data_IF_554850009986
#
_entry.id   IF_554850009986
#
_cell.length_a   1.000
_cell.length_b   1.000
_cell.length_c   1.000
_cell.angle_alpha   90.00
_cell.angle_beta   90.00
_cell.angle_gamma   90.00
#
_symmetry.space_group_name_H-M   'P 1'
#
loop_
_entity.id
_entity.type
_entity.pdbx_description
1 polymer ?
#
# COMPACT_ATOMS: atom_id res chain seq x y z
N UNK A 1 -11.06 25.04 7.17
CA UNK A 1 -11.63 25.88 7.29
C UNK A 1 -13.10 26.35 6.91
N UNK A 2 -13.68 27.17 7.67
CA UNK A 2 -14.80 27.08 8.30
C UNK A 2 -15.56 28.06 7.04
N UNK A 3 -17.28 27.97 6.73
CA UNK A 3 -18.15 29.16 7.33
C UNK A 3 -19.63 28.63 6.83
N UNK A 4 -20.25 28.42 8.33
CA UNK A 4 -21.41 28.07 7.88
C UNK A 4 -22.37 29.20 6.83
N UNK A 5 -23.51 29.02 6.35
CA UNK A 5 -24.32 30.12 5.94
C UNK A 5 -25.74 29.62 6.60
N UNK A 6 -26.41 30.52 7.46
CA UNK A 6 -27.27 31.03 7.76
C UNK A 6 -28.53 31.12 6.62
N UNK A 7 -29.58 31.04 6.51
CA UNK A 7 -30.53 31.75 5.74
C UNK A 7 -32.00 31.60 6.92
N UNK A 8 -32.41 32.80 6.94
CA UNK A 8 -33.35 32.89 7.78
C UNK A 8 -34.24 33.57 6.66
N UNK A 9 -35.75 32.74 6.63
CA UNK A 9 -36.72 33.15 5.80
C UNK A 9 -37.62 33.74 6.18
N UNK A 10 -38.39 35.22 5.81
CA UNK A 10 -39.32 36.44 6.68
C UNK A 10 -40.44 36.59 5.21
N UNK A 11 -41.23 36.00 5.05
CA UNK A 11 -42.69 36.90 5.35
C UNK A 11 -43.43 36.56 3.77
N UNK A 12 -44.68 36.80 3.42
CA UNK A 12 -45.70 37.40 3.91
C UNK A 12 -47.03 36.90 4.22
N UNK A 13 -47.52 38.06 5.21
CA UNK A 13 -48.75 37.73 5.72
C UNK A 13 -49.95 37.72 4.64
N UNK A 14 -51.26 36.87 4.75
CA UNK A 14 -52.60 37.66 4.58
C UNK A 14 -53.86 37.44 4.85
N UNK A 15 -54.35 38.75 5.66
CA UNK A 15 -55.56 38.62 6.28
C UNK A 15 -56.80 37.51 6.49
N UNK A 16 -57.29 37.55 7.71
CA UNK A 16 -58.38 38.78 8.05
C UNK A 16 -59.59 37.68 7.73
N UNK A 17 -60.16 37.73 9.59
CA UNK A 17 -61.67 37.69 9.71
C UNK A 17 -61.91 37.63 11.52
N UNK A 18 -62.87 38.71 11.47
CA UNK A 18 -63.41 39.20 12.52
C UNK A 18 -64.38 37.95 13.17
N UNK A 19 -64.21 37.62 13.92
CA UNK A 19 -65.73 37.31 15.09
C UNK A 19 -65.06 37.28 16.56
N UNK A 20 -66.41 38.11 16.93
CA UNK A 20 -66.25 38.93 18.31
C UNK A 20 -67.00 37.50 19.22
N UNK A 21 -66.69 37.84 20.53
CA UNK A 21 -67.72 37.93 22.13
C UNK A 21 -66.66 37.22 23.27
N UNK A 22 -66.61 38.00 24.15
CA UNK A 22 -66.85 37.76 25.66
C UNK A 22 -66.04 37.32 26.50
N UNK A 23 -65.22 38.43 27.43
CA UNK A 23 -64.75 38.43 28.77
C UNK A 23 -65.43 37.53 29.29
N UNK A 24 -64.57 36.49 30.20
CA UNK A 24 -64.61 35.97 31.67
C UNK A 24 -63.28 36.01 32.50
N UNK A 25 -63.18 37.39 33.06
CA UNK A 25 -61.99 37.22 33.96
C UNK A 25 -61.96 35.78 35.33
N UNK A 26 -60.73 35.14 35.71
CA UNK A 26 -60.95 35.11 36.76
C UNK A 26 -59.17 35.45 37.69
N UNK A 27 -59.23 35.59 39.19
CA UNK A 27 -58.52 35.95 39.85
C UNK A 27 -56.90 35.51 40.31
N UNK A 28 -56.03 36.07 40.27
CA UNK A 28 -54.74 35.28 40.38
C UNK A 28 -55.12 33.98 41.70
N UNK A 29 -54.41 32.71 40.87
CA UNK A 29 -54.20 31.67 41.90
C UNK A 29 -53.05 31.56 42.46
N UNK A 30 -52.53 31.90 43.80
CA UNK A 30 -51.31 31.34 44.48
C UNK A 30 -50.48 30.20 43.53
N UNK A 31 -49.13 30.80 43.64
CA UNK A 31 -47.89 30.41 43.12
C UNK A 31 -47.49 29.34 44.29
N UNK A 32 -48.03 27.68 44.26
CA UNK A 32 -47.55 26.73 45.04
C UNK A 32 -46.40 26.41 44.89
N UNK A 33 -45.07 26.93 45.66
CA UNK A 33 -44.17 26.58 45.72
C UNK A 33 -44.12 24.91 45.72
N UNK A 34 -43.49 24.27 44.64
CA UNK A 34 -43.28 22.84 44.69
C UNK A 34 -42.32 22.53 45.71
N UNK A 35 -42.62 21.55 46.31
CA UNK A 35 -41.62 20.81 47.33
C UNK A 35 -40.23 20.92 47.10
N UNK A 36 -39.24 21.53 47.43
CA UNK A 36 -37.62 21.60 46.72
C UNK A 36 -37.15 19.96 46.82
N UNK A 37 -37.77 19.09 47.99
CA UNK A 37 -37.39 17.95 47.47
C UNK A 37 -37.55 16.67 46.26
N UNK A 38 -39.10 17.30 45.98
CA UNK A 38 -39.13 16.89 44.12
C UNK A 38 -38.65 17.49 43.01
N UNK A 39 -38.78 18.78 42.94
CA UNK A 39 -37.41 19.50 42.50
C UNK A 39 -35.94 18.70 41.91
N UNK A 40 -35.39 18.40 43.46
CA UNK A 40 -34.19 17.89 43.66
C UNK A 40 -34.54 16.87 43.08
N UNK A 41 -35.11 15.32 43.17
CA UNK A 41 -35.42 14.23 42.97
C UNK A 41 -35.25 14.22 41.06
N UNK A 42 -36.17 15.02 40.95
CA UNK A 42 -36.29 15.85 39.36
C UNK A 42 -34.98 16.29 38.36
N UNK A 43 -34.60 16.51 39.08
CA UNK A 43 -33.12 17.40 38.60
C UNK A 43 -32.15 16.20 38.51
N UNK A 44 -31.69 15.33 39.53
CA UNK A 44 -30.95 14.01 39.87
C UNK A 44 -31.57 12.76 38.26
N UNK A 45 -32.99 12.99 38.41
CA UNK A 45 -33.18 11.79 37.10
C UNK A 45 -33.24 12.36 36.14
N UNK A 46 -32.64 13.81 35.53
CA UNK A 46 -32.80 14.76 34.38
C UNK A 46 -31.18 14.45 34.18
N UNK A 47 -30.13 14.81 35.00
CA UNK A 47 -28.85 14.25 35.35
C UNK A 47 -28.67 13.26 34.79
N UNK A 48 -29.05 11.82 35.16
CA UNK A 48 -28.82 10.30 35.09
C UNK A 48 -29.28 10.03 33.74
N UNK A 49 -30.67 10.76 33.47
CA UNK A 49 -31.11 10.21 31.71
C UNK A 49 -29.98 10.63 30.67
N UNK A 50 -29.59 12.10 31.10
CA UNK A 50 -28.63 12.64 30.51
C UNK A 50 -27.06 12.02 29.93
N UNK A 51 -26.59 12.10 31.22
CA UNK A 51 -25.14 10.97 31.35
C UNK A 51 -25.25 9.95 31.19
N UNK A 52 -26.82 9.33 30.95
CA UNK A 52 -27.20 7.42 30.14
C UNK A 52 -27.01 8.02 28.78
N UNK A 53 -27.53 9.19 28.00
CA UNK A 53 -27.62 9.38 26.61
C UNK A 53 -26.10 9.68 26.33
N UNK A 54 -25.52 10.67 27.03
CA UNK A 54 -24.19 10.89 26.75
C UNK A 54 -23.17 9.45 26.38
N UNK A 55 -23.46 8.37 27.53
CA UNK A 55 -22.15 7.13 27.75
C UNK A 55 -23.30 6.87 26.68
N UNK A 56 -24.55 6.37 25.79
CA UNK A 56 -25.22 5.64 24.80
C UNK A 56 -24.42 6.46 23.39
N UNK A 57 -24.08 7.60 23.58
CA UNK A 57 -23.75 8.36 22.31
C UNK A 57 -21.95 8.00 21.99
N UNK A 58 -21.52 7.94 23.41
CA UNK A 58 -20.35 7.59 23.01
C UNK A 58 -20.05 6.16 22.98
N UNK A 59 -20.73 5.62 23.06
CA UNK A 59 -20.67 4.15 23.10
C UNK A 59 -20.69 3.58 21.36
N UNK A 60 -21.73 4.73 21.04
CA UNK A 60 -22.49 4.48 19.17
C UNK A 60 -21.47 5.22 18.58
N UNK A 61 -20.62 6.09 19.13
CA UNK A 61 -19.18 7.11 18.43
C UNK A 61 -18.24 5.96 18.38
N UNK A 62 -18.21 5.18 19.69
CA UNK A 62 -16.62 4.09 19.34
C UNK A 62 -17.34 2.73 19.29
N UNK A 63 -18.46 2.22 18.44
CA UNK A 63 -19.20 1.29 18.31
C UNK A 63 -18.39 0.57 17.39
N UNK A 64 -17.10 0.13 17.81
CA UNK A 64 -15.77 -0.95 17.82
C UNK A 64 -16.78 -2.16 17.47
N UNK A 65 -17.16 -3.18 16.65
CA UNK A 65 -17.98 -4.16 16.51
C UNK A 65 -16.87 -5.09 17.17
N UNK A 66 -17.38 -6.20 18.18
CA UNK A 66 -16.54 -6.66 19.09
C UNK A 66 -16.32 -8.13 18.09
N UNK A 67 -17.22 -8.48 17.37
CA UNK A 67 -16.80 -9.23 16.35
C UNK A 67 -16.04 -8.87 15.45
N UNK A 68 -16.39 -7.84 14.39
CA UNK A 68 -14.88 -7.28 13.42
C UNK A 68 -13.55 -7.10 14.50
N UNK A 69 -13.46 -6.82 15.48
CA UNK A 69 -12.43 -6.50 16.44
C UNK A 69 -11.48 -7.81 16.82
N UNK A 70 -12.48 -8.98 16.49
CA UNK A 70 -11.88 -10.23 16.97
C UNK A 70 -10.98 -10.38 15.41
N UNK A 71 -12.10 -10.65 14.24
CA UNK A 71 -11.45 -11.26 13.24
C UNK A 71 -9.78 -10.31 13.14
N UNK A 72 -10.07 -8.90 13.03
CA UNK A 72 -8.82 -8.34 12.93
C UNK A 72 -7.66 -8.15 13.69
N UNK A 73 -7.72 -8.58 15.45
CA UNK A 73 -6.74 -9.20 15.81
C UNK A 73 -6.43 -10.64 15.39
N UNK A 74 -6.93 -11.53 15.20
CA UNK A 74 -6.48 -13.15 14.14
C UNK A 74 -5.67 -12.49 13.63
N UNK A 75 -5.98 -11.50 12.35
CA UNK A 75 -5.14 -11.52 11.03
C UNK A 75 -3.88 -10.72 11.74
N UNK A 76 -4.14 -9.97 12.31
CA UNK A 76 -2.75 -9.56 13.24
C UNK A 76 -1.63 -10.67 13.56
N UNK A 77 -2.16 -11.52 14.26
CA UNK A 77 -1.85 -11.96 14.76
C UNK A 77 -0.76 -13.32 13.88
N UNK A 78 -0.96 -13.53 13.13
CA UNK A 78 -1.33 -14.51 12.15
C UNK A 78 -0.33 -13.87 11.01
N UNK A 79 -0.15 -12.47 10.58
CA UNK A 79 0.49 -12.01 10.06
C UNK A 79 2.01 -11.85 10.86
N UNK A 80 2.02 -11.33 12.07
CA UNK A 80 3.27 -11.49 13.28
C UNK A 80 3.56 -12.86 12.99
N UNK A 81 2.62 -14.24 13.09
CA UNK A 81 3.42 -15.04 13.08
C UNK A 81 4.35 -15.57 11.66
N UNK A 82 3.68 -15.24 10.96
CA UNK A 82 4.35 -15.54 9.39
C UNK A 82 5.47 -14.68 9.29
N UNK A 83 5.75 -13.77 9.73
CA UNK A 83 6.53 -12.55 9.44
C UNK A 83 7.79 -13.01 10.10
N UNK A 84 7.49 -13.37 11.62
CA UNK A 84 8.31 -14.61 12.55
C UNK A 84 8.69 -15.92 11.91
N UNK A 85 8.12 -16.42 11.06
CA UNK A 85 8.26 -17.47 10.47
C UNK A 85 9.18 -17.10 9.71
N UNK A 86 9.18 -15.82 8.61
CA UNK A 86 10.21 -16.38 7.29
C UNK A 86 11.79 -16.24 8.04
N UNK A 87 12.24 -15.82 9.18
CA UNK A 87 13.33 -16.24 9.46
C UNK A 87 14.04 -17.98 9.31
N UNK A 88 12.86 -18.64 9.57
CA UNK A 88 13.10 -20.04 9.06
C UNK A 88 12.57 -20.10 7.85
N UNK A 89 12.19 -19.46 6.94
CA UNK A 89 12.20 -19.85 5.63
C UNK A 89 13.08 -19.77 5.02
N UNK A 90 13.29 -18.50 4.79
CA UNK A 90 14.89 -17.75 4.60
C UNK A 90 15.83 -18.75 5.05
N UNK A 91 16.00 -19.46 5.61
CA UNK A 91 17.02 -20.99 6.32
C UNK A 91 16.60 -22.20 5.20
N UNK A 92 15.48 -22.30 5.09
CA UNK A 92 14.89 -23.60 4.20
C UNK A 92 15.35 -23.28 2.47
N UNK A 93 14.92 -22.06 2.59
CA UNK A 93 15.08 -22.11 0.88
C UNK A 93 16.05 -21.79 0.25
N UNK A 94 16.97 -20.96 0.95
CA UNK A 94 18.42 -20.22 0.90
C UNK A 94 19.53 -21.45 1.10
N UNK A 95 19.35 -21.96 1.74
CA UNK A 95 20.18 -23.43 2.31
C UNK A 95 20.94 -22.51 3.23
N UNK A 96 20.91 -21.49 3.63
CA UNK A 96 21.83 -20.47 4.51
C UNK A 96 21.20 -20.16 6.04
N UNK A 97 21.82 -20.17 6.79
CA UNK A 97 21.23 -20.34 7.91
C UNK A 97 21.59 -18.40 8.46
N UNK A 98 20.01 -17.89 8.22
CA UNK A 98 20.03 -16.41 8.65
C UNK A 98 20.51 -16.12 10.24
N UNK A 99 20.76 -16.66 10.97
CA UNK A 99 21.54 -16.35 12.66
C UNK A 99 23.07 -16.80 11.63
N UNK A 100 23.71 -17.61 11.31
CA UNK A 100 25.09 -17.28 11.23
C UNK A 100 25.29 -16.34 10.41
N UNK A 101 24.80 -16.10 9.27
CA UNK A 101 24.94 -14.83 8.27
C UNK A 101 24.37 -13.65 9.18
N UNK A 102 23.63 -13.26 9.98
CA UNK A 102 23.55 -11.72 10.62
C UNK A 102 24.37 -11.78 11.98
N UNK A 103 24.05 -12.56 12.84
CA UNK A 103 25.08 -13.01 13.78
C UNK A 103 26.66 -13.21 13.72
N UNK A 104 27.25 -14.25 13.09
CA UNK A 104 28.52 -15.03 13.31
C UNK A 104 29.37 -13.96 11.79
N UNK A 105 28.78 -14.12 10.42
CA UNK A 105 28.79 -13.44 9.39
C UNK A 105 29.36 -11.92 9.10
N UNK A 106 28.14 -11.25 10.40
CA UNK A 106 27.59 -9.61 10.19
C UNK A 106 27.87 -9.30 8.99
N UNK A 107 26.80 -9.95 7.90
CA UNK A 107 26.20 -9.88 5.97
C UNK A 107 25.09 -8.63 6.56
N UNK A 108 25.77 -7.40 6.62
CA UNK A 108 24.77 -6.72 6.33
C UNK A 108 24.02 -6.48 5.23
N UNK A 109 24.48 -6.86 4.53
CA UNK A 109 23.61 -7.01 2.80
C UNK A 109 22.45 -8.10 3.13
N UNK A 110 22.87 -9.38 3.63
CA UNK A 110 21.64 -10.12 4.13
C UNK A 110 20.74 -9.79 4.88
N UNK A 111 21.13 -9.00 6.00
CA UNK A 111 20.42 -8.36 7.00
C UNK A 111 19.31 -7.20 6.12
N UNK A 112 19.30 -6.30 5.19
CA UNK A 112 18.96 -5.14 4.11
C UNK A 112 17.67 -6.19 3.04
N UNK A 113 18.14 -7.10 2.77
CA UNK A 113 17.45 -8.03 2.16
C UNK A 113 16.22 -8.80 2.81
N UNK A 114 17.01 -9.25 3.89
CA UNK A 114 15.61 -9.94 4.58
C UNK A 114 14.78 -9.17 5.28
N UNK A 115 15.20 -7.58 6.37
CA UNK A 115 13.91 -6.72 6.17
C UNK A 115 13.08 -6.65 5.18
N UNK A 116 13.49 -6.38 3.38
CA UNK A 116 12.84 -5.78 2.40
C UNK A 116 11.78 -7.23 1.88
N UNK A 117 12.43 -8.53 2.33
CA UNK A 117 11.86 -9.39 2.52
C UNK A 117 10.26 -9.33 3.45
N UNK A 118 10.55 -8.82 4.89
CA UNK A 118 9.82 -8.77 5.90
C UNK A 118 9.03 -7.91 5.36
N UNK A 119 9.16 -6.81 4.70
CA UNK A 119 8.03 -5.34 4.28
C UNK A 119 7.51 -6.04 3.53
N UNK A 120 8.10 -6.57 2.18
CA UNK A 120 7.12 -7.52 1.22
C UNK A 120 6.25 -8.05 1.68
N UNK A 121 6.46 -9.00 2.62
CA UNK A 121 5.21 -9.89 2.93
C UNK A 121 4.03 -8.98 3.74
N UNK A 122 4.52 -7.84 4.32
CA UNK A 122 4.05 -7.55 4.68
C UNK A 122 2.92 -6.37 4.41
N UNK A 123 3.74 -6.09 2.91
CA UNK A 123 2.40 -4.80 1.90
C UNK A 123 1.79 -5.91 1.61
N UNK A 124 1.89 -7.08 0.99
CA UNK A 124 1.10 -8.16 0.81
C UNK A 124 0.03 -8.27 1.22
N UNK A 125 0.31 -8.83 2.69
CA UNK A 125 -0.42 -9.75 3.52
C UNK A 125 -1.75 -8.57 3.88
N UNK A 126 -1.14 -7.14 3.94
CA UNK A 126 -2.38 -5.99 4.00
C UNK A 126 -3.56 -6.53 2.60
N UNK A 127 -3.28 -6.74 1.46
CA UNK A 127 -4.15 -6.94 0.66
C UNK A 127 -5.07 -8.29 1.10
N UNK A 128 -4.70 -9.31 1.70
CA UNK A 128 -5.82 -10.13 2.69
C UNK A 128 -6.87 -9.53 3.30
N UNK A 129 -5.91 -8.75 4.63
CA UNK A 129 -6.32 -8.24 5.94
C UNK A 129 -7.61 -7.46 5.50
N UNK A 130 -7.35 -6.79 4.32
CA UNK A 130 -8.82 -6.04 3.95
C UNK A 130 -9.99 -6.55 3.17
N UNK A 131 -9.91 -7.90 3.28
CA UNK A 131 -10.89 -8.08 2.09
C UNK A 131 -12.00 -8.58 3.25
N UNK A 132 -13.51 -8.63 2.36
CA UNK A 132 -14.68 -8.84 3.42
C UNK A 132 -14.61 -10.14 4.49
N UNK A 133 -14.88 -9.22 5.53
CA UNK A 133 -14.32 -10.23 6.93
C UNK A 133 -16.23 -11.43 6.53
N UNK A 134 -15.31 -12.72 6.92
CA UNK A 134 -16.31 -13.73 6.34
C UNK A 134 -16.97 -13.88 7.67
N UNK A 135 -18.08 -14.62 7.38
CA UNK A 135 -19.34 -15.01 8.17
C UNK A 135 -18.73 -16.05 9.64
N UNK A 136 -17.22 -16.65 9.61
CA UNK A 136 -16.70 -17.42 10.59
C UNK A 136 -15.07 -17.44 10.73
N UNK A 137 -14.65 -17.27 11.44
CA UNK A 137 -13.32 -16.77 11.99
C UNK A 137 -12.03 -18.20 11.69
N UNK A 138 -12.94 -19.10 11.47
CA UNK A 138 -12.17 -20.72 10.86
C UNK A 138 -11.84 -20.23 9.52
N UNK A 139 -12.74 -19.46 8.55
CA UNK A 139 -12.54 -19.19 7.18
C UNK A 139 -11.44 -18.20 7.15
N UNK A 140 -11.30 -16.88 7.82
CA UNK A 140 -10.69 -16.08 7.97
C UNK A 140 -8.86 -16.61 8.13
N UNK A 141 -8.62 -17.32 9.28
CA UNK A 141 -7.99 -18.32 9.47
C UNK A 141 -7.17 -19.14 8.36
N UNK A 142 -7.86 -19.61 7.76
CA UNK A 142 -7.53 -20.47 6.67
C UNK A 142 -7.47 -19.36 5.82
N UNK A 143 -7.98 -18.34 5.08
CA UNK A 143 -7.48 -17.51 3.89
C UNK A 143 -6.70 -16.67 4.19
N UNK A 144 -6.24 -15.95 5.87
CA UNK A 144 -5.03 -15.49 5.71
C UNK A 144 -3.86 -16.19 5.59
N UNK A 145 -3.35 -17.75 6.33
CA UNK A 145 -2.68 -18.31 6.14
C UNK A 145 -2.73 -18.82 4.75
N UNK A 146 -3.25 -19.25 3.97
CA UNK A 146 -2.99 -19.33 2.23
C UNK A 146 -2.59 -18.61 1.37
N UNK A 147 -3.36 -17.26 1.52
CA UNK A 147 -2.40 -16.56 0.61
C UNK A 147 -0.97 -16.12 1.19
N UNK A 148 -0.95 -16.00 2.63
CA UNK A 148 0.41 -16.25 3.45
C UNK A 148 1.35 -16.78 2.66
N UNK A 149 0.64 -17.84 2.08
CA UNK A 149 1.98 -19.22 1.58
C UNK A 149 1.92 -19.13 0.09
N UNK A 150 1.20 -18.32 -0.31
CA UNK A 150 1.11 -18.40 -1.80
C UNK A 150 1.58 -17.19 -1.90
N UNK A 151 1.73 -16.09 -0.95
CA UNK A 151 2.35 -15.09 -1.29
C UNK A 151 3.95 -15.56 -0.57
N UNK A 152 4.37 -16.16 0.06
CA UNK A 152 5.74 -16.46 0.22
C UNK A 152 6.40 -17.07 -1.07
N UNK A 153 5.69 -18.33 -1.20
CA UNK A 153 6.07 -18.89 -2.65
C UNK A 153 5.91 -17.65 -3.91
N UNK A 154 5.59 -16.70 -4.26
CA UNK A 154 5.04 -15.40 -5.13
C UNK A 154 6.62 -14.91 -4.97
N UNK A 155 6.89 -14.75 -3.71
CA UNK A 155 7.93 -13.68 -3.64
C UNK A 155 9.18 -15.00 -3.60
N UNK A 156 9.39 -16.17 -3.44
CA UNK A 156 10.64 -16.71 -3.93
C UNK A 156 10.89 -17.04 -5.41
N UNK A 157 9.86 -17.25 -5.95
CA UNK A 157 9.81 -16.94 -8.04
C UNK A 157 9.84 -15.79 -7.93
N UNK A 158 9.71 -14.83 -7.52
CA UNK A 158 9.92 -13.22 -7.80
C UNK A 158 12.15 -13.39 -7.82
N UNK A 159 12.39 -13.46 -6.76
CA UNK A 159 14.43 -13.90 -6.80
C UNK A 159 14.73 -14.91 -8.26
N UNK A 160 13.76 -15.57 -7.89
CA UNK A 160 14.53 -16.54 -9.48
C UNK A 160 13.85 -16.18 -10.68
N UNK A 161 12.81 -15.10 -10.87
CA UNK A 161 12.87 -14.68 -12.12
C UNK A 161 13.98 -13.14 -12.33
N UNK A 162 13.79 -12.61 -11.01
CA UNK A 162 14.47 -11.18 -11.19
C UNK A 162 16.20 -12.65 -12.08
N UNK A 163 17.00 -13.28 -10.91
CA UNK A 163 18.43 -13.82 -11.06
C UNK A 163 18.00 -14.11 -12.84
N UNK A 164 16.94 -14.80 -13.74
CA UNK A 164 17.20 -15.77 -14.72
C UNK A 164 16.88 -14.44 -15.70
N UNK A 165 15.75 -13.79 -15.53
CA UNK A 165 15.26 -12.91 -17.14
C UNK A 165 15.83 -11.45 -16.53
N UNK A 166 15.78 -11.03 -15.73
CA UNK A 166 15.71 -9.74 -15.56
C UNK A 166 17.89 -9.11 -15.45
N UNK A 167 18.58 -10.35 -14.90
CA UNK A 167 19.96 -10.29 -14.66
C UNK A 167 20.87 -11.88 -14.87
N UNK A 168 20.33 -12.45 -16.03
CA UNK A 168 20.84 -13.49 -16.30
C UNK A 168 22.75 -13.77 -16.24
N UNK A 169 23.32 -12.57 -16.39
CA UNK A 169 24.58 -12.85 -15.89
C UNK A 169 24.96 -12.29 -14.45
N UNK A 170 24.34 -12.39 -13.41
CA UNK A 170 24.54 -12.24 -12.38
C UNK A 170 23.44 -12.75 -11.06
N UNK A 171 23.91 -13.70 -10.37
CA UNK A 171 23.27 -14.38 -9.26
C UNK A 171 22.93 -13.49 -8.31
N UNK A 172 22.53 -12.43 -7.96
CA UNK A 172 21.88 -11.41 -7.02
C UNK A 172 21.98 -11.96 -5.33
N UNK A 173 21.64 -13.47 -5.59
CA UNK A 173 21.87 -13.89 -4.11
C UNK A 173 23.13 -14.30 -3.70
N UNK A 174 23.78 -15.05 -4.75
CA UNK A 174 25.66 -15.14 -4.04
C UNK A 174 26.34 -13.53 -4.12
N UNK A 175 25.78 -12.32 -4.37
CA UNK A 175 26.23 -10.89 -4.12
C UNK A 175 25.72 -10.80 -2.82
N UNK A 176 24.64 -10.86 -2.62
CA UNK A 176 24.10 -10.50 -1.08
C UNK A 176 25.08 -11.14 -0.41
N UNK A 177 25.11 -12.79 -0.47
CA UNK A 177 26.14 -13.65 0.65
C UNK A 177 27.21 -13.23 0.29
N UNK A 178 28.45 -12.17 -0.70
CA UNK A 178 29.48 -12.06 -0.92
C UNK A 178 29.76 -9.87 0.17
N UNK A 179 28.03 -10.03 0.49
CA UNK A 179 28.25 -8.83 1.48
C UNK A 179 27.35 -7.27 0.24
N UNK A 180 27.20 -7.65 -0.47
CA UNK A 180 27.07 -6.75 -1.71
C UNK A 180 25.91 -6.01 -1.58
N UNK A 181 26.08 -4.80 -0.77
CA UNK A 181 25.35 -4.12 -0.73
C UNK A 181 23.84 -3.54 -2.13
N UNK A 182 24.58 -3.39 -2.92
CA UNK A 182 23.77 -2.99 -3.70
C UNK A 182 22.79 -4.07 -4.17
N UNK A 183 23.46 -5.15 -4.50
CA UNK A 183 22.49 -6.22 -4.99
C UNK A 183 21.56 -6.16 -3.86
N UNK A 184 21.61 -5.96 -2.35
CA UNK A 184 20.55 -6.34 -1.40
C UNK A 184 19.48 -5.06 -1.57
N UNK A 185 20.16 -3.73 -1.84
CA UNK A 185 18.69 -3.02 -1.84
C UNK A 185 18.19 -3.22 -3.11
N UNK A 186 18.51 -3.98 -4.28
CA UNK A 186 17.84 -4.23 -5.43
C UNK A 186 17.23 -5.51 -5.02
N UNK A 187 17.37 -6.21 -4.29
CA UNK A 187 16.79 -7.71 -3.80
C UNK A 187 15.55 -7.17 -3.36
N UNK A 188 16.07 -6.78 -1.82
CA UNK A 188 14.48 -5.51 -1.26
C UNK A 188 13.49 -5.06 -1.64
N UNK A 189 14.03 -4.00 -2.45
CA UNK A 189 13.10 -3.87 -3.31
C UNK A 189 12.35 -3.90 -4.44
N UNK A 190 13.09 -5.17 -5.22
CA UNK A 190 12.25 -5.75 -6.15
C UNK A 190 11.14 -6.63 -5.58
N UNK A 191 11.22 -7.19 -4.38
CA UNK A 191 10.40 -7.70 -3.22
C UNK A 191 9.60 -6.96 -2.91
N UNK A 192 9.39 -5.54 -2.18
CA UNK A 192 8.77 -5.02 -2.65
C UNK A 192 7.59 -4.06 -3.54
N UNK A 193 7.97 -4.04 -4.71
CA UNK A 193 7.51 -3.75 -5.85
C UNK A 193 6.72 -4.72 -6.13
N UNK A 194 7.06 -6.23 -5.72
CA UNK A 194 6.25 -7.26 -6.45
C UNK A 194 5.12 -7.20 -5.42
N UNK A 195 4.92 -7.54 -4.12
CA UNK A 195 4.38 -6.82 -3.05
C UNK A 195 3.11 -6.11 -3.07
N UNK A 196 3.37 -5.19 -4.00
CA UNK A 196 2.58 -3.79 -4.15
C UNK A 196 1.92 -4.34 -4.77
N UNK A 197 2.26 -4.94 -5.97
CA UNK A 197 1.41 -5.22 -7.22
C UNK A 197 0.52 -6.37 -7.17
N UNK A 198 0.97 -7.48 -6.08
CA UNK A 198 0.31 -8.76 -5.68
C UNK A 198 -1.39 -7.75 -4.98
N UNK A 199 -0.77 -7.16 -3.56
CA UNK A 199 -1.80 -6.47 -2.92
C UNK A 199 -2.87 -5.89 -4.37
N UNK A 200 -2.31 -5.11 -4.94
CA UNK A 200 -3.30 -4.72 -5.43
C UNK A 200 -4.36 -5.83 -6.19
N UNK A 201 -3.48 -6.68 -6.72
CA UNK A 201 -4.21 -8.09 -7.51
C UNK A 201 -5.65 -8.36 -6.47
N UNK A 202 -4.98 -8.76 -4.98
CA UNK A 202 -5.88 -9.15 -4.03
C UNK A 202 -6.88 -8.50 -4.05
N UNK A 203 -6.92 -7.13 -3.90
CA UNK A 203 -8.18 -6.29 -3.53
C UNK A 203 -8.52 -6.19 -4.50
N UNK A 204 -8.15 -6.37 -5.92
CA UNK A 204 -9.21 -6.01 -7.12
C UNK A 204 -10.11 -6.73 -7.24
N UNK A 205 -9.95 -8.26 -6.78
CA UNK A 205 -10.57 -9.02 -6.94
C UNK A 205 -12.15 -9.65 -6.04
N UNK A 206 -13.43 -9.20 -6.69
CA UNK A 206 -14.65 -9.50 -5.89
C UNK A 206 -14.91 -10.92 -6.66
N UNK A 207 -14.89 -12.10 -5.99
CA UNK A 207 -15.22 -13.39 -6.16
C UNK A 207 -14.61 -14.64 -5.27
N UNK A 208 -14.75 -15.78 -5.25
CA UNK A 208 -14.85 -16.35 -4.43
C UNK A 208 -13.10 -17.35 -4.28
N UNK A 209 -12.80 -17.84 -3.77
CA UNK A 209 -10.83 -17.77 -3.20
C UNK A 209 -10.10 -18.85 -4.45
N UNK A 210 -11.15 -19.36 -5.15
CA UNK A 210 -10.47 -20.26 -6.40
C UNK A 210 -10.00 -18.65 -7.22
N UNK A 211 -10.65 -17.82 -7.79
CA UNK A 211 -10.86 -16.80 -8.64
C UNK A 211 -10.03 -16.03 -8.37
N UNK A 212 -9.63 -15.41 -7.13
CA UNK A 212 -9.01 -14.94 -6.19
C UNK A 212 -7.53 -15.35 -6.25
N UNK A 213 -7.41 -16.64 -6.10
CA UNK A 213 -6.24 -17.04 -6.33
C UNK A 213 -5.62 -17.39 -7.61
N UNK A 214 -6.48 -17.58 -8.58
CA UNK A 214 -6.20 -17.95 -9.96
C UNK A 214 -5.23 -15.91 -10.82
N UNK A 215 -6.63 -15.18 -10.07
CA UNK A 215 -6.04 -13.59 -10.32
C UNK A 215 -4.76 -13.01 -10.53
N UNK A 216 -4.65 -13.72 -8.51
CA UNK A 216 -3.16 -13.21 -8.24
C UNK A 216 -1.91 -13.45 -9.04
N UNK A 217 -1.99 -14.97 -9.05
CA UNK A 217 -1.31 -15.70 -9.89
C UNK A 217 -1.16 -15.02 -11.28
N UNK A 218 -2.17 -14.70 -12.14
CA UNK A 218 -1.89 -14.54 -13.42
C UNK A 218 -1.46 -12.69 -13.35
N UNK A 219 -1.51 -11.95 -12.58
CA UNK A 219 -1.30 -10.58 -12.33
C UNK A 219 0.30 -10.63 -11.84
N UNK A 220 0.72 -11.51 -11.02
CA UNK A 220 2.30 -11.82 -10.26
C UNK A 220 3.13 -11.86 -11.98
N UNK A 221 2.31 -12.85 -12.78
CA UNK A 221 2.99 -13.49 -14.46
C UNK A 221 2.89 -11.91 -14.93
N UNK A 222 2.06 -10.93 -15.11
CA UNK A 222 2.07 -10.00 -16.16
C UNK A 222 2.66 -9.01 -14.98
N UNK A 223 3.07 -8.34 -13.63
CA UNK A 223 3.73 -7.88 -13.14
C UNK A 223 5.51 -8.32 -13.57
N UNK A 224 5.68 -9.69 -13.18
CA UNK A 224 7.10 -9.81 -13.92
C UNK A 224 7.56 -9.58 -15.24
N UNK A 225 6.46 -9.61 -15.96
CA UNK A 225 6.98 -8.80 -17.70
C UNK A 225 7.01 -7.61 -17.79
N UNK A 226 6.08 -6.52 -16.88
CA UNK A 226 6.31 -5.55 -17.03
C UNK A 226 7.87 -5.21 -16.02
N UNK A 227 7.98 -5.81 -15.50
CA UNK A 227 9.50 -5.46 -14.03
C UNK A 227 10.46 -5.85 -15.27
N UNK A 228 10.69 -6.93 -16.12
CA UNK A 228 11.49 -7.55 -16.90
C UNK A 228 11.69 -6.50 -18.21
N UNK A 229 10.92 -5.99 -18.39
CA UNK A 229 10.93 -4.92 -19.58
C UNK A 229 11.47 -3.27 -19.16
N UNK A 230 11.10 -3.14 -17.62
CA UNK A 230 11.52 -1.91 -16.82
C UNK A 230 13.12 -2.22 -16.94
N UNK A 231 13.62 -3.40 -16.49
CA UNK A 231 15.01 -3.52 -16.38
C UNK A 231 15.65 -3.70 -18.09
N UNK A 232 15.46 -4.44 -18.77
CA UNK A 232 15.72 -4.33 -20.13
C UNK A 232 16.33 -2.77 -20.40
N UNK A 233 14.67 -1.72 -20.33
CA UNK A 233 15.01 -0.52 -20.34
C UNK A 233 15.88 0.16 -20.04
N UNK A 234 16.24 -0.20 -18.77
CA UNK A 234 17.56 0.84 -18.38
C UNK A 234 19.24 -0.11 -18.31
N UNK A 235 18.94 -1.47 -18.19
CA UNK A 235 20.20 -2.00 -19.15
C UNK A 235 21.26 -1.71 -20.70
N UNK A 236 19.61 -1.19 -21.39
CA UNK A 236 19.97 -1.16 -22.50
C UNK A 236 20.56 0.77 -22.40
N UNK A 237 19.96 1.57 -21.73
CA UNK A 237 19.93 2.77 -21.33
C UNK A 237 21.44 3.04 -20.33
N UNK A 238 21.26 1.86 -19.75
CA UNK A 238 22.64 2.19 -18.51
C UNK A 238 24.12 2.05 -20.32
N UNK A 239 23.64 0.33 -20.88
CA UNK A 239 24.93 0.62 -21.72
C UNK A 239 25.07 1.56 -22.66
N UNK A 240 24.11 1.69 -23.49
CA UNK A 240 23.99 3.65 -24.54
C UNK A 240 24.72 4.68 -23.54
N UNK A 241 24.59 4.99 -22.40
CA UNK A 241 25.56 5.72 -21.65
C UNK A 241 27.14 5.31 -21.17
N UNK A 242 27.37 4.07 -21.46
CA UNK A 242 28.94 3.80 -20.93
C UNK A 242 29.25 3.14 -21.98
N UNK A 243 28.99 3.37 -23.44
CA UNK A 243 29.26 2.86 -24.42
C UNK A 243 30.83 2.96 -25.12
N UNK A 244 31.46 4.17 -24.09
CA UNK A 244 32.71 4.33 -24.69
C UNK A 244 33.81 3.49 -23.82
N UNK A 245 33.31 2.80 -22.11
CA UNK A 245 33.79 2.02 -21.32
C UNK A 245 33.37 0.74 -21.62
N UNK A 246 32.02 0.34 -22.33
CA UNK A 246 31.87 -1.16 -22.66
C UNK A 246 31.07 -1.66 -21.26
N UNK A 247 30.73 -0.70 -20.47
CA UNK A 247 30.06 -1.26 -19.04
C UNK A 247 28.97 -1.57 -18.80
N UNK A 248 28.87 -3.00 -18.03
CA UNK A 248 27.51 -3.28 -18.22
C UNK A 248 26.76 -2.88 -17.24
N UNK A 249 25.26 -2.69 -16.43
CA UNK A 249 24.71 -2.70 -15.42
C UNK A 249 24.88 -3.56 -14.67
N UNK A 250 25.04 -4.94 -14.88
CA UNK A 250 25.59 -6.00 -13.88
C UNK A 250 26.57 -5.87 -13.27
N UNK A 251 27.91 -5.26 -13.99
CA UNK A 251 29.13 -4.86 -13.92
C UNK A 251 28.99 -4.15 -12.47
N UNK A 252 27.99 -3.34 -12.61
CA UNK A 252 28.43 -1.89 -11.93
C UNK A 252 27.69 -2.41 -10.02
N UNK A 253 26.87 -3.21 -10.80
CA UNK A 253 25.91 -4.12 -9.19
C UNK A 253 26.95 -4.96 -8.91
N UNK A 254 27.80 -5.28 -9.38
CA UNK A 254 28.98 -6.12 -8.47
C UNK A 254 29.75 -5.51 -8.20
N UNK A 255 30.12 -4.42 -8.57
CA UNK A 255 31.18 -3.36 -8.04
C UNK A 255 30.77 -2.56 -6.87
N UNK A 256 29.42 -3.08 -6.51
CA UNK A 256 28.61 -2.51 -5.34
C UNK A 256 28.04 -0.94 -5.48
N UNK A 257 28.35 -0.56 -6.60
CA UNK A 257 27.40 0.89 -6.94
C UNK A 257 26.66 1.11 -6.28
N UNK A 258 26.14 1.31 -5.12
CA UNK A 258 25.25 1.95 -3.91
C UNK A 258 23.82 2.35 -4.61
N UNK A 259 24.57 3.65 -5.21
CA UNK A 259 23.83 4.74 -6.12
C UNK A 259 23.32 4.37 -7.49
N UNK A 260 23.73 3.87 -8.01
CA UNK A 260 22.81 3.08 -8.97
C UNK A 260 21.63 1.88 -8.19
N UNK A 261 22.15 1.65 -7.45
CA UNK A 261 20.92 0.50 -6.70
C UNK A 261 19.78 0.98 -6.27
N UNK A 262 19.95 2.47 -5.39
CA UNK A 262 18.84 3.44 -5.19
C UNK A 262 18.46 3.43 -6.39
N UNK A 263 18.95 4.09 -7.18
CA UNK A 263 18.05 4.31 -8.46
C UNK A 263 17.48 3.57 -9.17
N UNK A 264 18.13 2.64 -9.56
CA UNK A 264 16.96 1.34 -10.11
C UNK A 264 15.96 0.73 -9.57
N UNK A 265 16.45 0.89 -8.23
CA UNK A 265 15.38 0.22 -7.45
C UNK A 265 14.11 0.91 -6.80
N UNK A 266 14.66 2.11 -6.68
CA UNK A 266 13.26 3.34 -6.72
C UNK A 266 12.22 3.26 -8.06
N UNK A 267 12.62 3.03 -9.22
CA UNK A 267 12.63 2.95 -10.78
C UNK A 267 11.07 1.55 -10.75
N UNK A 268 11.96 1.08 -9.98
CA UNK A 268 11.08 -0.86 -9.74
C UNK A 268 9.78 -0.26 -9.11
N UNK A 269 10.04 0.34 -7.62
CA UNK A 269 9.00 0.83 -6.46
C UNK A 269 8.20 1.78 -7.26
N UNK A 270 8.36 2.81 -7.79
CA UNK A 270 7.80 3.69 -9.14
C UNK A 270 6.57 2.92 -9.57
N UNK A 271 7.61 2.35 -10.65
CA UNK A 271 6.38 0.98 -11.84
C UNK A 271 5.51 0.39 -10.86
N UNK A 272 5.75 0.03 -9.99
CA UNK A 272 5.03 -0.64 -9.08
C UNK A 272 3.85 -0.12 -8.41
N UNK A 273 3.88 1.44 -7.82
CA UNK A 273 3.21 2.39 -7.11
C UNK A 273 1.83 2.85 -8.17
N UNK A 274 2.42 2.81 -9.79
CA UNK A 274 1.89 3.49 -11.02
C UNK A 274 1.02 2.11 -11.28
N UNK A 275 1.51 1.11 -11.72
CA UNK A 275 0.76 0.01 -12.40
C UNK A 275 -0.58 -0.80 -11.60
N UNK A 276 0.05 -0.71 -10.02
CA UNK A 276 -1.19 -0.79 -8.93
C UNK A 276 -2.23 0.11 -9.03
N UNK A 277 -2.38 1.33 -9.28
CA UNK A 277 -3.37 1.96 -9.80
C UNK A 277 -3.97 1.81 -11.21
N UNK A 278 -3.60 0.60 -11.83
CA UNK A 278 -4.60 0.25 -13.08
C UNK A 278 -5.66 -0.71 -12.65
N UNK A 279 -5.16 -1.12 -11.70
CA UNK A 279 -6.66 -2.42 -10.58
C UNK A 279 -7.48 -1.18 -10.24
N UNK A 280 -7.06 0.00 -9.75
CA UNK A 280 -8.60 1.22 -9.48
C UNK A 280 -9.41 1.73 -10.47
N UNK A 281 -8.15 1.58 -11.53
CA UNK A 281 -9.02 2.53 -13.20
C UNK A 281 -9.59 1.21 -13.98
N UNK A 282 -9.37 -0.15 -13.56
CA UNK A 282 -10.55 -1.12 -14.41
C UNK A 282 -11.05 -1.95 -13.38
N UNK A 283 -12.44 -1.60 -13.48
CA UNK A 283 -13.17 -2.35 -12.58
C UNK A 283 -13.49 -3.82 -13.14
N UNK A 284 -13.69 -4.49 -11.92
CA UNK A 284 -13.49 -5.86 -11.76
C UNK A 284 -14.88 -6.64 -12.51
N UNK A 285 -14.32 -7.54 -13.29
CA UNK A 285 -15.85 -8.50 -13.76
C UNK A 285 -15.91 -9.78 -13.93
N UNK A 286 -16.46 -10.80 -13.17
CA UNK A 286 -16.26 -12.05 -13.51
C UNK A 286 -16.32 -12.48 -14.49
N UNK A 287 -17.59 -12.40 -14.71
CA UNK A 287 -18.27 -13.05 -16.01
C UNK A 287 -16.65 -12.74 -17.41
N UNK A 288 -16.53 -11.37 -17.64
CA UNK A 288 -15.73 -10.78 -18.07
C UNK A 288 -14.32 -10.82 -17.80
N UNK A 289 -13.43 -11.57 -17.24
CA UNK A 289 -12.27 -11.57 -16.31
C UNK A 289 -11.22 -11.06 -17.31
N UNK A 290 -11.11 -12.37 -18.47
CA UNK A 290 -10.49 -12.00 -19.14
C UNK A 290 -9.95 -10.87 -19.86
N UNK A 291 -10.97 -10.11 -20.35
CA UNK A 291 -10.92 -9.28 -20.92
C UNK A 291 -10.77 -7.90 -19.98
N UNK A 292 -11.50 -7.98 -18.91
CA UNK A 292 -10.67 -6.88 -18.06
C UNK A 292 -9.58 -7.32 -17.45
N UNK A 293 -9.15 -8.04 -17.59
CA UNK A 293 -7.40 -8.57 -17.04
C UNK A 293 -6.54 -7.74 -18.64
N UNK A 294 -7.18 -8.06 -19.48
CA UNK A 294 -6.34 -8.01 -20.57
C UNK A 294 -5.98 -6.27 -20.86
N UNK A 295 -7.54 -6.22 -19.94
CA UNK A 295 -7.74 -4.04 -20.26
C UNK A 295 -6.96 -3.57 -19.05
N UNK A 296 -7.15 -4.48 -17.93
CA UNK A 296 -6.02 -3.88 -16.72
C UNK A 296 -4.83 -4.03 -17.11
N UNK A 297 -3.91 -5.04 -18.01
CA UNK A 297 -2.60 -4.96 -18.31
C UNK A 297 -1.94 -4.04 -19.32
N UNK A 298 -3.17 -3.87 -20.39
CA UNK A 298 -2.77 -2.54 -21.49
C UNK A 298 -2.66 -1.58 -20.40
N UNK A 299 -3.42 -1.13 -19.64
CA UNK A 299 -3.23 0.22 -19.01
C UNK A 299 -2.33 0.51 -18.11
N UNK A 300 -1.99 -0.95 -17.51
CA UNK A 300 -0.54 -0.91 -16.58
C UNK A 300 0.73 -0.62 -17.38
N UNK A 301 0.83 -1.15 -18.56
CA UNK A 301 1.55 -0.25 -19.87
C UNK A 301 1.63 0.50 -19.81
N UNK A 302 0.36 1.24 -20.34
CA UNK A 302 0.46 2.40 -20.86
C UNK A 302 1.10 3.53 -19.45
N UNK A 303 0.89 2.99 -18.08
CA UNK A 303 1.02 3.93 -17.02
C UNK A 303 2.86 3.82 -16.80
N UNK A 304 3.33 2.41 -17.22
CA UNK A 304 4.59 2.30 -17.28
C UNK A 304 5.49 3.16 -17.72
N UNK A 305 5.44 3.55 -18.96
CA UNK A 305 5.38 4.07 -20.32
C UNK A 305 5.03 5.55 -19.79
N UNK A 306 4.54 6.04 -19.31
CA UNK A 306 3.77 7.79 -19.12
C UNK A 306 5.00 7.72 -17.61
N UNK A 307 5.34 6.98 -16.91
CA UNK A 307 5.69 6.87 -15.40
C UNK A 307 7.36 7.58 -16.17
N UNK A 308 7.54 6.53 -16.83
CA UNK A 308 8.83 6.53 -17.56
C UNK A 308 9.29 7.73 -18.18
N UNK A 309 8.72 8.40 -19.19
CA UNK A 309 8.35 9.84 -19.81
C UNK A 309 8.22 10.97 -18.88
N UNK A 310 7.32 11.07 -17.63
CA UNK A 310 7.03 12.06 -16.95
C UNK A 310 8.42 12.21 -16.05
N UNK A 311 9.11 10.88 -15.57
CA UNK A 311 10.37 11.61 -14.73
C UNK A 311 11.74 11.47 -15.83
N UNK A 312 11.38 11.46 -17.10
CA UNK A 312 12.23 11.94 -18.08
C UNK A 312 11.80 13.41 -18.06
N UNK A 313 11.03 13.81 -18.23
CA UNK A 313 10.75 15.52 -18.40
C UNK A 313 11.33 16.00 -16.55
N UNK A 314 11.14 15.69 -15.78
CA UNK A 314 11.16 16.11 -14.44
C UNK A 314 12.73 15.78 -14.29
N UNK A 315 13.07 14.95 -14.26
CA UNK A 315 14.64 14.86 -14.15
C UNK A 315 15.50 16.25 -15.08
N UNK A 316 15.20 16.53 -15.95
CA UNK A 316 15.74 17.94 -17.13
C UNK A 316 15.62 19.00 -16.00
N UNK A 317 14.32 19.37 -15.56
CA UNK A 317 14.07 20.08 -14.42
C UNK A 317 14.95 20.83 -12.89
N UNK A 318 14.56 18.74 -12.29
CA UNK A 318 15.88 18.82 -11.01
C UNK A 318 16.77 18.85 -10.85
N UNK A 319 17.82 18.27 -12.00
CA UNK A 319 18.96 17.92 -12.34
C UNK A 319 19.38 18.82 -13.42
N UNK A 320 19.15 19.87 -13.53
CA UNK A 320 19.87 20.49 -14.79
C UNK A 320 21.44 20.98 -14.45
N UNK A 321 22.40 20.21 -16.01
CA UNK A 321 23.33 20.53 -16.04
C UNK A 321 24.25 19.60 -15.42
N UNK A 322 23.52 18.20 -14.71
CA UNK A 322 24.04 17.13 -14.03
C UNK A 322 24.00 15.71 -14.95
N UNK A 323 25.24 15.37 -15.07
CA UNK A 323 25.74 14.07 -16.36
C UNK A 323 25.24 13.07 -15.43
N UNK A 324 24.34 12.25 -15.27
CA UNK A 324 23.41 11.32 -14.42
C UNK A 324 24.35 10.11 -14.65
N UNK A 325 24.94 10.12 -16.27
CA UNK A 325 25.22 8.65 -16.43
C UNK A 325 26.56 8.62 -15.73
N UNK A 326 27.76 9.32 -15.62
CA UNK A 326 28.97 9.49 -14.78
C UNK A 326 28.67 9.82 -13.23
N UNK A 327 27.64 10.53 -12.58
CA UNK A 327 27.65 10.79 -11.67
C UNK A 327 27.24 9.39 -10.68
N UNK A 328 26.31 8.84 -11.24
CA UNK A 328 25.63 7.20 -10.56
C UNK A 328 26.78 6.58 -11.40
N UNK A 329 26.94 6.03 -12.23
CA UNK A 329 27.45 5.10 -12.99
C UNK A 329 28.86 5.27 -12.90
N UNK A 330 29.61 5.86 -12.78
CA UNK A 330 30.81 5.92 -12.35
C UNK A 330 31.43 6.27 -11.21
N UNK A 331 31.13 7.12 -10.54
CA UNK A 331 31.14 7.61 -9.45
C UNK A 331 30.64 8.01 -8.32
N UNK A 332 29.38 6.51 -8.54
CA UNK A 332 28.49 6.28 -7.75
C UNK A 332 27.84 7.53 -6.47
N UNK A 333 27.96 8.07 -6.85
CA UNK A 333 27.35 9.60 -6.23
C UNK A 333 25.89 9.08 -5.83
N UNK A 334 25.64 8.85 -4.20
CA UNK A 334 24.37 8.52 -3.52
C UNK A 334 23.43 9.45 -3.74
N UNK A 335 23.95 11.17 -4.01
CA UNK A 335 22.62 11.82 -3.58
C UNK A 335 22.28 12.14 -5.10
N UNK A 336 22.68 11.91 -5.94
CA UNK A 336 22.16 12.27 -7.25
C UNK A 336 21.45 10.76 -7.54
N UNK A 337 21.75 9.85 -6.93
CA UNK A 337 20.96 8.75 -6.91
C UNK A 337 19.96 8.45 -6.61
N UNK A 338 19.81 9.02 -5.44
CA UNK A 338 18.56 8.86 -4.30
C UNK A 338 17.68 10.29 -4.83
N UNK A 339 18.19 11.29 -5.46
CA UNK A 339 17.25 12.62 -6.10
C UNK A 339 16.60 11.82 -7.48
N UNK A 340 17.37 11.56 -8.39
CA UNK A 340 16.89 10.70 -9.29
C UNK A 340 15.94 9.43 -9.20
N UNK A 341 16.09 8.82 -8.26
CA UNK A 341 15.45 7.89 -7.45
C UNK A 341 14.37 8.31 -7.14
N UNK A 342 14.09 9.04 -5.94
CA UNK A 342 12.84 9.90 -5.83
C UNK A 342 11.86 10.27 -6.94
N UNK A 343 12.50 10.58 -7.92
CA UNK A 343 11.41 10.98 -8.95
C UNK A 343 10.53 10.17 -9.45
N UNK A 344 11.67 8.88 -9.42
CA UNK A 344 10.02 7.56 -10.11
C UNK A 344 9.38 7.64 -9.23
N UNK A 345 9.50 7.52 -7.44
CA UNK A 345 8.41 7.25 -6.57
C UNK A 345 7.62 8.05 -6.59
N UNK A 346 8.16 9.79 -6.38
CA UNK A 346 6.82 11.05 -6.93
C UNK A 346 5.99 10.28 -7.94
N UNK A 347 6.85 10.22 -8.99
CA UNK A 347 5.69 10.16 -10.28
C UNK A 347 4.86 9.35 -10.02
N UNK A 348 5.26 7.76 -9.25
CA UNK A 348 4.16 6.90 -9.22
C UNK A 348 3.13 7.18 -8.46
N UNK A 349 3.81 7.96 -6.82
CA UNK A 349 2.48 8.36 -6.62
C UNK A 349 1.21 9.35 -7.49
N UNK A 350 2.12 10.55 -8.05
CA UNK A 350 1.39 11.07 -8.58
C UNK A 350 0.22 10.20 -9.60
N UNK A 351 0.33 9.56 -10.67
CA UNK A 351 -0.11 8.84 -11.53
C UNK A 351 -1.19 8.48 -9.99
N UNK A 352 -1.02 7.31 -9.29
CA UNK A 352 -2.12 6.53 -8.49
C UNK A 352 -2.66 7.47 -7.91
N UNK A 353 -2.06 8.21 -7.44
CA UNK A 353 -3.47 9.74 -7.15
C UNK A 353 -4.57 10.37 -7.87
N UNK A 354 -3.76 10.60 -8.84
CA UNK A 354 -4.80 11.11 -9.95
C UNK A 354 -5.50 9.80 -10.73
N UNK A 355 -5.47 8.69 -10.58
CA UNK A 355 -6.41 7.62 -10.95
C UNK A 355 -7.09 7.69 -9.94
N UNK A 356 -6.80 7.09 -8.91
CA UNK A 356 -7.54 6.69 -7.90
C UNK A 356 -8.38 7.93 -7.20
N UNK A 357 -8.56 9.33 -7.54
CA UNK A 357 -9.19 10.01 -7.25
C UNK A 357 -10.52 10.28 -8.60
#
# INVERSE_FOLDING_TARGET
MLVMQRRLNVHPAMEGNSQNRHQSHPHPATARMAPVVEVRHTQVRAAHAQANKETKMFMDFVNVDIGLASYYLVDFLIAVALLSAMRFFAGLVGNVSATKEISHNDNKAFGVSLAGAMVAVSIMLMGVVSGDAGYNLANEVLTVILFGVIGITLMWLTRIAFDRISFPGLSIHDQIMKGNMSASIIDACNMIATAIIIKGAMVWVDGGMAMAIFAVIISFIASQIIMALATLYRVKVYAKRHSHKGKQLHEAIEENNVALALRFSAYRVGIAIAVSAAFTAVEYEADAFLYVFMLWFAVALVLFVLLTLIAIVIRHGVLPRINIGEEVGEQGNIAVGVIEGSIYIVVGLLLSGLIGA
#
